data_IF_897827248692
#
_entry.id   IF_897827248692
#
_cell.length_a   1.000
_cell.length_b   1.000
_cell.length_c   1.000
_cell.angle_alpha   90.00
_cell.angle_beta   90.00
_cell.angle_gamma   90.00
#
_symmetry.space_group_name_H-M   'P 1'
#
loop_
_entity.id
_entity.type
_entity.pdbx_description
1 polymer ?
#
# COMPACT_ATOMS: atom_id res chain seq x y z
N UNK A 1 -17.96 -33.92 60.34
CA UNK A 1 -18.23 -34.50 59.09
C UNK A 1 -17.53 -33.31 58.02
N UNK A 2 -16.44 -33.48 57.60
CA UNK A 2 -15.87 -32.46 56.53
C UNK A 2 -16.55 -32.70 54.81
N UNK A 3 -17.24 -32.17 54.16
CA UNK A 3 -17.00 -32.55 53.22
C UNK A 3 -15.99 -32.08 52.19
N UNK A 4 -15.47 -32.83 51.29
CA UNK A 4 -14.70 -32.25 50.32
C UNK A 4 -14.95 -31.77 49.15
N UNK A 5 -14.49 -30.35 48.52
CA UNK A 5 -14.83 -29.91 47.71
C UNK A 5 -14.18 -30.53 46.45
N UNK A 6 -14.91 -30.10 44.70
CA UNK A 6 -14.32 -31.10 43.74
C UNK A 6 -13.17 -30.01 43.56
N UNK A 7 -12.46 -30.78 43.37
CA UNK A 7 -10.96 -30.49 42.32
C UNK A 7 -11.87 -30.01 40.86
N UNK A 8 -11.86 -28.37 40.36
CA UNK A 8 -12.03 -28.13 39.07
C UNK A 8 -10.76 -28.79 38.62
N UNK A 9 -10.24 -29.94 37.95
CA UNK A 9 -9.96 -30.21 36.53
C UNK A 9 -9.93 -29.16 35.09
N UNK A 10 -9.49 -28.57 35.38
CA UNK A 10 -9.43 -27.45 34.02
C UNK A 10 -8.82 -28.62 32.81
N UNK A 11 -9.37 -28.78 32.03
CA UNK A 11 -9.67 -29.15 30.18
C UNK A 11 -8.06 -27.97 29.91
N UNK A 12 -7.46 -28.06 30.23
CA UNK A 12 -6.24 -28.08 29.30
C UNK A 12 -6.45 -28.46 27.67
N UNK A 13 -7.20 -28.07 26.68
CA UNK A 13 -7.22 -28.84 25.46
C UNK A 13 -5.95 -28.26 24.89
N UNK A 14 -5.63 -29.68 24.71
CA UNK A 14 -4.09 -30.24 23.87
C UNK A 14 -4.10 -28.81 22.96
N UNK A 15 -2.95 -28.47 21.81
CA UNK A 15 -2.45 -27.85 21.47
C UNK A 15 -2.54 -28.13 20.24
N UNK A 16 -3.55 -27.72 19.19
CA UNK A 16 -3.74 -28.04 17.91
C UNK A 16 -2.30 -28.17 16.80
N UNK A 17 -2.86 -29.32 16.76
CA UNK A 17 -1.99 -30.06 15.93
C UNK A 17 -1.29 -28.84 14.83
N UNK A 18 0.46 -29.39 15.23
CA UNK A 18 0.49 -28.67 13.62
C UNK A 18 1.09 -28.86 12.44
N UNK A 19 -0.58 -28.66 11.93
CA UNK A 19 -0.71 -28.17 10.42
C UNK A 19 0.10 -26.59 9.99
N UNK A 20 1.35 -27.46 9.91
CA UNK A 20 2.26 -26.04 9.09
C UNK A 20 1.89 -26.37 7.62
N UNK A 21 0.79 -25.76 7.18
CA UNK A 21 0.15 -25.87 6.40
C UNK A 21 1.82 -25.34 5.44
N UNK A 22 2.64 -25.63 4.65
CA UNK A 22 3.75 -24.57 3.66
C UNK A 22 3.24 -23.64 3.63
N UNK A 23 4.01 -22.66 3.46
CA UNK A 23 4.20 -20.98 3.41
C UNK A 23 3.78 -20.94 1.91
N UNK A 24 2.49 -20.37 1.86
CA UNK A 24 1.84 -20.42 0.81
C UNK A 24 2.75 -20.95 -0.91
N UNK A 25 2.10 -22.28 -1.08
CA UNK A 25 2.74 -22.88 -2.20
C UNK A 25 3.11 -21.72 -4.01
N UNK A 26 3.94 -21.04 -4.26
CA UNK A 26 4.49 -20.21 -4.86
C UNK A 26 3.25 -20.51 -6.22
N UNK A 27 2.63 -19.45 -6.33
CA UNK A 27 1.60 -19.21 -6.82
C UNK A 27 -0.01 -19.88 -6.43
N UNK A 28 -0.16 -20.50 -5.36
CA UNK A 28 -1.36 -20.32 -4.84
C UNK A 28 -1.66 -19.27 -4.04
N UNK A 29 -3.19 -19.26 -4.49
CA UNK A 29 -3.90 -18.10 -3.63
C UNK A 29 -4.20 -17.70 -2.11
N UNK A 30 -3.11 -16.79 -2.03
CA UNK A 30 -2.97 -16.93 -0.40
C UNK A 30 -4.43 -15.85 -0.21
N UNK A 31 -4.62 -14.92 -0.53
CA UNK A 31 -5.95 -13.83 -0.57
C UNK A 31 -6.88 -14.05 -1.89
N UNK A 32 -8.13 -14.25 -1.42
CA UNK A 32 -9.18 -13.71 -2.41
C UNK A 32 -10.21 -12.93 -1.63
N UNK A 33 -10.28 -11.49 -1.96
CA UNK A 33 -11.72 -10.76 -1.80
C UNK A 33 -12.63 -10.81 -3.30
N UNK A 34 -13.92 -11.03 -2.99
CA UNK A 34 -14.95 -11.22 -3.50
C UNK A 34 -15.89 -10.68 -3.52
N UNK A 35 -16.76 -9.38 -4.38
CA UNK A 35 -17.84 -8.43 -4.24
C UNK A 35 -17.74 -7.76 -2.72
N UNK A 36 -16.58 -7.04 -2.17
CA UNK A 36 -16.43 -6.80 -1.18
C UNK A 36 -17.03 -5.13 -0.60
N UNK A 37 -18.30 -5.24 0.12
CA UNK A 37 -19.09 -3.73 0.54
C UNK A 37 -18.65 -3.35 1.72
N UNK A 38 -18.79 -2.18 2.11
CA UNK A 38 -18.90 -2.11 3.11
C UNK A 38 -19.79 -0.16 3.36
N UNK A 39 -20.69 -0.16 4.34
CA UNK A 39 -21.48 1.21 4.51
C UNK A 39 -20.72 1.70 5.73
N UNK A 40 -21.16 3.22 5.52
CA UNK A 40 -21.02 3.95 6.98
C UNK A 40 -22.26 4.99 7.24
N UNK A 41 -22.80 4.76 7.51
CA UNK A 41 -24.29 5.72 7.23
C UNK A 41 -24.57 5.72 5.91
N UNK A 42 -24.08 7.11 5.18
CA UNK A 42 -24.39 7.30 3.77
C UNK A 42 -23.52 6.87 2.80
N UNK A 43 -22.31 7.01 3.37
CA UNK A 43 -20.78 6.93 2.95
C UNK A 43 -20.80 5.41 2.69
N UNK A 44 -20.73 5.03 1.71
CA UNK A 44 -20.20 3.49 0.82
C UNK A 44 -18.79 3.47 0.85
N UNK A 45 -17.80 2.86 1.66
CA UNK A 45 -16.41 2.62 1.88
C UNK A 45 -15.99 2.41 1.12
N UNK A 46 -16.16 0.61 1.25
CA UNK A 46 -16.14 -0.50 0.27
C UNK A 46 -17.20 -0.48 -1.07
N UNK A 47 -16.84 -0.47 -2.06
CA UNK A 47 -18.54 -0.79 -2.90
C UNK A 47 -17.81 -1.82 -4.66
N UNK A 48 -18.44 -3.27 -4.29
CA UNK A 48 -17.91 -4.18 -5.36
C UNK A 48 -16.48 -4.26 -5.15
N UNK A 49 -15.73 -4.46 -4.25
CA UNK A 49 -14.43 -4.58 -4.43
C UNK A 49 -13.69 -5.98 -4.45
N UNK A 50 -12.89 -6.55 -5.67
CA UNK A 50 -12.51 -7.73 -5.95
C UNK A 50 -11.17 -7.83 -6.15
N UNK A 51 -10.04 -8.68 -5.31
CA UNK A 51 -8.92 -8.84 -5.59
C UNK A 51 -8.59 -9.73 -5.30
N UNK A 52 -7.15 -9.74 -5.64
CA UNK A 52 -6.64 -11.84 -5.07
C UNK A 52 -5.08 -11.39 -4.93
N UNK A 53 -4.33 -11.99 -4.20
CA UNK A 53 -3.09 -12.06 -4.09
C UNK A 53 -2.47 -12.90 -3.80
N UNK A 54 -1.55 -14.07 -4.98
CA UNK A 54 -1.10 -15.27 -5.02
C UNK A 54 0.39 -15.21 -3.99
N UNK A 55 0.79 -16.36 -3.24
CA UNK A 55 1.83 -16.80 -3.44
C UNK A 55 3.17 -16.47 -3.62
N UNK A 56 3.98 -15.35 -3.64
CA UNK A 56 5.48 -15.24 -4.35
C UNK A 56 5.23 -13.54 -4.74
N UNK A 57 3.80 -13.01 -4.73
CA UNK A 57 3.45 -11.93 -5.62
C UNK A 57 3.50 -11.03 -4.44
N UNK A 58 3.59 -9.69 -5.03
CA UNK A 58 3.51 -8.04 -4.15
C UNK A 58 2.52 -7.62 -5.05
N UNK A 59 1.24 -7.59 -4.42
CA UNK A 59 0.68 -6.64 -4.86
C UNK A 59 0.46 -5.40 -4.09
N UNK A 60 0.10 -3.56 -4.52
CA UNK A 60 -0.15 -3.21 -4.05
C UNK A 60 -1.55 -2.30 -4.48
N UNK A 61 -2.23 -2.40 -3.06
CA UNK A 61 -3.48 -1.40 -3.31
C UNK A 61 -3.24 -0.06 -3.33
N UNK A 62 -3.34 0.71 -4.47
CA UNK A 62 -3.35 2.47 -4.07
C UNK A 62 -4.64 3.24 -4.20
N UNK A 63 -4.66 4.11 -3.50
CA UNK A 63 -5.38 5.20 -3.50
C UNK A 63 -5.43 6.70 -2.64
N UNK A 64 -6.15 7.35 -2.68
CA UNK A 64 -5.71 8.72 -2.06
C UNK A 64 -6.72 8.20 -0.29
N UNK A 65 -6.08 9.24 0.61
CA UNK A 65 -6.54 9.06 1.60
C UNK A 65 -8.10 9.40 1.40
N UNK A 66 -8.75 8.09 2.20
CA UNK A 66 -10.20 8.38 2.27
C UNK A 66 -10.60 7.33 0.80
N UNK A 67 -9.92 6.42 0.19
CA UNK A 67 -10.60 5.92 -0.94
C UNK A 67 -10.70 4.65 -0.16
N UNK A 68 -11.15 4.21 0.69
CA UNK A 68 -11.58 2.94 1.46
C UNK A 68 -10.06 1.72 1.85
N UNK A 69 -8.90 2.36 1.74
CA UNK A 69 -8.09 1.19 2.12
C UNK A 69 -8.31 0.58 3.23
N UNK A 70 -7.96 1.22 4.08
CA UNK A 70 -7.74 1.17 5.68
C UNK A 70 -9.41 0.00 6.10
N UNK A 71 -10.46 0.31 5.39
CA UNK A 71 -11.38 -0.02 5.62
C UNK A 71 -11.46 -1.48 5.51
N UNK A 72 -10.96 -1.78 4.08
CA UNK A 72 -10.43 -2.97 3.47
C UNK A 72 -9.56 -3.76 4.32
N UNK A 73 -8.50 -3.64 4.38
CA UNK A 73 -7.59 -4.14 5.66
C UNK A 73 -7.76 -4.38 6.99
N UNK A 74 -9.02 -3.15 7.38
CA UNK A 74 -10.07 -3.75 8.66
C UNK A 74 -11.04 -5.00 8.68
N UNK A 75 -11.35 -4.81 7.36
CA UNK A 75 -12.29 -5.92 7.21
C UNK A 75 -11.39 -7.38 6.91
N UNK A 76 -10.45 -7.18 6.24
CA UNK A 76 -9.92 -8.65 6.37
C UNK A 76 -8.82 -9.16 7.02
N UNK A 77 -8.76 -8.53 8.43
CA UNK A 77 -8.09 -9.29 9.45
C UNK A 77 -9.58 -9.13 10.34
N UNK A 78 -11.06 -8.65 10.23
CA UNK A 78 -11.69 -9.12 11.10
C UNK A 78 -12.35 -8.20 11.56
N UNK A 79 -11.85 -6.80 11.60
CA UNK A 79 -12.15 -5.76 13.19
C UNK A 79 -13.43 -4.87 12.57
N UNK A 80 -13.71 -5.32 11.32
CA UNK A 80 -14.80 -4.82 10.82
C UNK A 80 -15.69 -5.78 9.60
N UNK A 81 -16.73 -5.99 9.99
CA UNK A 81 -17.54 -7.37 9.28
C UNK A 81 -18.28 -6.01 8.00
N UNK A 82 -17.85 -7.16 6.59
CA UNK A 82 -18.42 -6.65 5.22
C UNK A 82 -20.37 -6.45 5.78
N UNK A 83 -20.59 -5.49 4.86
CA UNK A 83 -22.15 -6.16 4.29
C UNK A 83 -22.41 -7.24 3.22
N UNK A 84 -21.58 -6.92 2.65
CA UNK A 84 -21.57 -8.06 0.89
C UNK A 84 -20.12 -8.35 1.11
N UNK A 85 -20.21 -9.66 0.01
CA UNK A 85 -19.22 -10.10 -0.03
C UNK A 85 -18.01 -11.10 0.52
N UNK A 86 -17.11 -11.97 0.19
CA UNK A 86 -16.52 -13.19 0.51
C UNK A 86 -15.05 -12.52 0.90
N UNK A 87 -14.33 -13.13 1.83
CA UNK A 87 -12.51 -12.63 2.26
C UNK A 87 -12.48 -14.12 2.42
N UNK A 88 -11.21 -14.89 1.83
CA UNK A 88 -10.55 -16.07 1.69
C UNK A 88 -8.95 -15.24 2.44
N UNK A 89 -8.50 -16.27 3.29
CA UNK A 89 -7.52 -15.86 3.67
C UNK A 89 -6.53 -17.12 3.63
N UNK A 90 -5.66 -17.75 2.60
CA UNK A 90 -4.87 -18.72 2.85
C UNK A 90 -6.12 -20.35 3.21
N UNK A 91 -7.21 -20.26 2.23
CA UNK A 91 -8.47 -20.66 2.65
C UNK A 91 -9.43 -20.52 3.58
N UNK A 92 -8.82 -20.13 4.68
CA UNK A 92 -10.40 -19.56 5.43
C UNK A 92 -11.12 -18.62 5.21
N UNK A 93 -11.93 -18.56 5.77
CA UNK A 93 -13.29 -17.37 5.33
C UNK A 93 -12.96 -16.35 6.81
N UNK A 94 -12.64 -15.46 6.39
CA UNK A 94 -12.34 -14.09 7.42
C UNK A 94 -13.34 -13.88 8.00
N UNK A 95 -14.72 -13.90 7.72
CA UNK A 95 -16.06 -13.14 7.76
C UNK A 95 -16.57 -14.70 8.24
N UNK A 96 -16.93 -15.77 8.42
CA UNK A 96 -17.24 -17.06 9.25
C UNK A 96 -16.39 -17.47 10.30
N UNK A 97 -15.25 -17.35 10.24
CA UNK A 97 -13.45 -17.49 11.19
C UNK A 97 -12.80 -16.39 11.02
N UNK A 98 -13.04 -15.34 11.47
CA UNK A 98 -11.72 -14.18 11.66
C UNK A 98 -10.68 -14.69 12.62
N UNK A 99 -10.60 -15.58 13.38
CA UNK A 99 -9.45 -16.39 13.95
C UNK A 99 -8.49 -16.78 13.27
N UNK A 100 -9.14 -17.79 12.49
CA UNK A 100 -8.36 -18.76 11.23
C UNK A 100 -7.74 -17.82 10.84
N UNK A 101 -8.31 -16.91 9.95
CA UNK A 101 -8.04 -15.78 8.86
C UNK A 101 -7.32 -15.07 9.48
N UNK A 102 -7.24 -14.00 10.90
CA UNK A 102 -5.96 -13.52 11.80
C UNK A 102 -4.57 -14.59 11.66
N UNK A 103 -4.70 -15.98 12.12
CA UNK A 103 -3.46 -16.45 12.33
C UNK A 103 -2.61 -17.00 11.05
N UNK A 104 -3.63 -16.85 9.90
CA UNK A 104 -2.65 -16.30 8.55
C UNK A 104 -2.11 -15.22 7.71
N UNK A 105 -2.09 -14.27 8.37
CA UNK A 105 -2.07 -13.16 8.51
C UNK A 105 -1.39 -12.38 9.70
N UNK A 106 -0.11 -11.54 8.50
CA UNK A 106 1.13 -10.83 9.50
C UNK A 106 0.85 -9.24 9.09
N UNK A 107 0.19 -8.74 10.02
CA UNK A 107 0.05 -6.90 9.50
C UNK A 107 0.81 -6.47 10.32
N UNK A 108 1.60 -5.19 9.16
CA UNK A 108 1.44 -3.84 9.80
C UNK A 108 0.81 -3.20 9.77
N UNK A 109 0.37 -2.52 10.19
CA UNK A 109 -0.94 -1.64 10.49
C UNK A 109 0.10 -0.04 10.46
N UNK A 110 -0.81 0.85 9.65
CA UNK A 110 -0.07 2.61 9.87
C UNK A 110 -0.09 2.99 11.07
N UNK A 111 -0.83 2.50 11.88
CA UNK A 111 -0.60 2.90 13.40
C UNK A 111 0.71 2.49 13.89
N UNK A 112 0.90 2.88 15.15
CA UNK A 112 2.38 2.85 15.79
C UNK A 112 2.19 1.74 16.35
N UNK A 113 3.32 0.77 16.45
CA UNK A 113 3.35 -0.76 16.95
C UNK A 113 3.25 -0.64 18.42
N UNK A 114 3.05 -1.16 19.29
CA UNK A 114 2.80 -0.84 20.53
C UNK A 114 4.65 -1.43 21.39
N UNK A 115 5.24 -0.10 21.33
CA UNK A 115 6.73 -0.66 21.48
C UNK A 115 6.80 -0.25 22.74
N UNK A 116 6.20 1.00 23.34
CA UNK A 116 6.75 1.80 24.44
C UNK A 116 6.65 0.84 25.77
N UNK A 117 8.56 1.02 26.39
CA UNK A 117 8.30 0.57 27.35
C UNK A 117 9.19 -0.84 27.24
N UNK A 118 9.36 -1.21 26.21
CA UNK A 118 10.30 -2.42 25.36
C UNK A 118 11.74 -2.06 24.59
N UNK A 119 12.28 -2.97 24.11
CA UNK A 119 12.90 -3.00 23.24
C UNK A 119 12.76 -3.63 21.63
N UNK A 120 13.39 -3.06 20.90
CA UNK A 120 13.18 -4.18 19.50
C UNK A 120 13.15 -5.61 19.33
N UNK A 121 14.17 -5.69 20.59
CA UNK A 121 14.31 -7.09 20.62
C UNK A 121 13.45 -8.27 21.73
N UNK A 122 12.97 -7.34 22.53
CA UNK A 122 12.27 -7.71 23.16
C UNK A 122 10.60 -8.03 22.32
N UNK A 123 9.92 -7.12 21.50
CA UNK A 123 9.41 -6.87 21.29
C UNK A 123 9.15 -7.91 19.09
N UNK A 124 10.04 -8.02 18.93
CA UNK A 124 10.31 -9.38 18.13
C UNK A 124 10.00 -10.33 18.56
N UNK A 125 11.26 -10.77 19.60
CA UNK A 125 11.01 -12.11 20.29
C UNK A 125 9.56 -12.38 20.25
N UNK A 126 8.90 -11.53 21.37
CA UNK A 126 7.40 -11.57 22.10
C UNK A 126 6.72 -12.38 20.27
N UNK A 127 6.59 -11.08 19.40
CA UNK A 127 5.84 -11.30 18.41
C UNK A 127 6.57 -12.71 17.43
N UNK A 128 7.19 -13.00 17.58
CA UNK A 128 7.63 -14.76 16.97
C UNK A 128 7.13 -15.86 17.89
N UNK A 129 7.27 -15.05 19.36
CA UNK A 129 6.47 -16.68 20.60
C UNK A 129 4.92 -16.50 20.40
N UNK A 130 4.52 -15.34 20.00
CA UNK A 130 2.97 -15.88 20.00
C UNK A 130 2.66 -15.99 19.07
N UNK A 131 3.22 -16.43 17.47
CA UNK A 131 2.86 -17.13 16.30
C UNK A 131 3.53 -18.70 16.58
N UNK A 132 3.81 -18.67 18.10
CA UNK A 132 4.40 -20.38 17.99
C UNK A 132 6.05 -20.63 18.01
N UNK A 133 6.71 -19.29 17.99
CA UNK A 133 8.18 -19.71 17.40
C UNK A 133 8.87 -20.28 18.82
N UNK A 134 9.54 -21.00 19.16
CA UNK A 134 10.63 -21.49 20.64
C UNK A 134 11.12 -20.41 20.73
N UNK A 135 11.71 -20.31 21.75
CA UNK A 135 12.81 -19.52 22.73
C UNK A 135 13.96 -18.91 21.31
N UNK A 136 14.55 -20.18 21.32
CA UNK A 136 15.72 -20.33 20.35
C UNK A 136 15.34 -19.51 19.05
N UNK A 137 14.67 -19.82 18.01
CA UNK A 137 13.80 -19.38 17.04
C UNK A 137 13.77 -18.09 17.12
N UNK A 138 12.90 -17.43 17.93
CA UNK A 138 12.53 -16.25 18.25
C UNK A 138 14.09 -15.38 18.51
N UNK A 139 14.83 -15.69 19.00
CA UNK A 139 16.03 -14.99 19.28
C UNK A 139 17.00 -14.63 18.11
N UNK A 140 16.81 -15.86 17.37
CA UNK A 140 17.35 -16.13 16.44
C UNK A 140 16.75 -15.11 15.02
N UNK A 141 15.06 -15.19 14.97
CA UNK A 141 14.76 -14.27 14.39
C UNK A 141 14.92 -13.16 14.36
N UNK A 142 15.20 -12.15 15.58
CA UNK A 142 14.97 -11.42 16.06
C UNK A 142 16.70 -10.53 15.84
N UNK A 143 17.16 -11.26 15.90
CA UNK A 143 19.00 -11.28 15.39
C UNK A 143 19.40 -10.95 13.80
N UNK A 144 18.49 -12.14 13.12
CA UNK A 144 18.66 -11.45 12.26
C UNK A 144 17.92 -10.69 11.16
N UNK A 145 17.04 -10.42 11.74
CA UNK A 145 15.79 -9.14 11.27
C UNK A 145 16.64 -7.86 11.54
N UNK A 146 17.53 -7.83 12.57
CA UNK A 146 18.26 -6.57 13.17
C UNK A 146 19.57 -6.43 11.77
N UNK A 147 20.26 -7.42 11.82
CA UNK A 147 20.88 -7.67 10.57
C UNK A 147 20.29 -7.03 9.35
N UNK A 148 19.47 -7.81 9.15
CA UNK A 148 18.65 -7.20 7.72
C UNK A 148 18.16 -6.29 7.54
N UNK A 149 17.31 -5.37 8.71
CA UNK A 149 17.71 -4.07 8.69
C UNK A 149 18.15 -2.88 9.04
N UNK A 150 19.30 -3.15 8.98
CA UNK A 150 20.60 -1.92 9.80
C UNK A 150 20.23 -1.31 11.34
N UNK A 151 19.20 -2.74 11.96
CA UNK A 151 19.00 -1.92 13.33
C UNK A 151 19.63 -2.90 14.99
N UNK A 152 20.55 -3.26 14.38
CA UNK A 152 21.19 -3.89 15.81
C UNK A 152 21.59 -3.11 16.83
N UNK A 153 21.97 -1.97 16.28
CA UNK A 153 22.92 -0.78 17.14
C UNK A 153 21.02 -0.50 18.17
N UNK A 154 19.91 -0.57 17.78
CA UNK A 154 18.96 -0.07 18.70
C UNK A 154 18.28 -1.60 19.24
N UNK A 155 18.73 -2.39 19.28
CA UNK A 155 17.67 -3.49 19.85
C UNK A 155 17.32 -3.70 20.95
N UNK A 156 18.79 -3.14 21.84
CA UNK A 156 18.52 -3.24 23.14
C UNK A 156 18.27 -1.80 24.06
N UNK A 157 17.77 -1.21 23.26
CA UNK A 157 17.44 0.43 23.35
C UNK A 157 15.75 0.73 24.08
N UNK A 158 15.22 0.74 24.85
CA UNK A 158 13.98 0.71 25.38
C UNK A 158 12.95 2.08 24.06
N UNK A 159 12.24 1.55 24.03
CA UNK A 159 11.32 2.88 23.27
C UNK A 159 10.42 3.21 24.61
N UNK A 160 10.38 4.82 24.41
CA UNK A 160 9.85 5.66 25.71
C UNK A 160 8.56 6.15 24.82
N UNK A 161 7.87 6.59 25.52
CA UNK A 161 6.34 7.86 25.18
C UNK A 161 7.47 8.60 24.44
N UNK A 162 6.65 9.40 23.55
CA UNK A 162 7.08 10.59 22.53
C UNK A 162 8.08 9.96 22.08
N UNK A 163 8.69 9.15 20.96
CA UNK A 163 9.41 8.76 20.05
C UNK A 163 11.07 8.61 21.00
N UNK A 164 10.97 9.07 22.18
CA UNK A 164 12.11 9.26 22.77
C UNK A 164 12.94 7.73 23.06
N UNK A 165 14.48 7.43 23.02
CA UNK A 165 15.26 6.07 23.17
C UNK A 165 15.58 5.67 21.09
N UNK A 166 14.33 5.70 20.56
CA UNK A 166 14.55 5.40 19.07
C UNK A 166 13.82 5.90 18.35
N UNK A 167 14.49 7.07 17.35
CA UNK A 167 13.58 7.27 16.18
C UNK A 167 12.70 6.52 15.71
N UNK A 168 11.51 7.47 14.99
CA UNK A 168 10.60 7.20 14.28
C UNK A 168 10.62 6.24 13.54
N UNK A 169 12.14 6.09 12.75
CA UNK A 169 12.17 5.11 11.62
C UNK A 169 12.41 3.97 12.25
N UNK A 170 13.43 3.82 13.26
CA UNK A 170 13.09 2.20 13.98
C UNK A 170 12.51 1.74 14.35
N UNK A 171 11.41 2.35 14.94
CA UNK A 171 10.12 2.10 15.74
C UNK A 171 9.58 1.42 14.54
N UNK A 172 9.42 2.03 12.86
CA UNK A 172 8.60 1.44 11.96
C UNK A 172 9.38 0.26 11.37
N UNK A 173 11.08 -0.11 11.56
CA UNK A 173 11.17 -1.25 10.85
C UNK A 173 11.11 -2.16 12.29
N UNK A 174 11.59 -2.13 13.43
CA UNK A 174 10.95 -2.70 14.32
C UNK A 174 9.49 -3.34 14.56
N UNK A 175 8.35 -2.88 14.31
CA UNK A 175 7.31 -2.73 14.00
C UNK A 175 6.96 -3.78 12.41
N UNK A 176 8.00 -3.66 11.56
CA UNK A 176 8.13 -4.56 10.39
C UNK A 176 8.38 -5.86 10.79
N UNK A 177 9.77 -5.41 11.86
CA UNK A 177 10.52 -7.09 12.03
C UNK A 177 9.22 -7.99 13.03
N UNK A 178 8.52 -7.48 13.79
CA UNK A 178 7.62 -7.92 14.52
C UNK A 178 6.61 -8.89 13.57
N UNK A 179 6.23 -7.51 12.24
CA UNK A 179 5.05 -8.79 11.46
C UNK A 179 5.82 -9.69 10.86
N UNK A 180 6.87 -9.81 10.67
CA UNK A 180 7.58 -10.64 9.63
C UNK A 180 8.80 -11.82 10.63
N UNK A 181 8.42 -11.29 11.68
CA UNK A 181 9.26 -12.49 12.89
C UNK A 181 8.65 -14.37 12.81
N UNK A 182 7.67 -14.36 11.92
CA UNK A 182 7.48 -15.61 11.82
C UNK A 182 7.08 -15.73 10.83
N UNK A 183 7.13 -16.69 10.11
CA UNK A 183 6.39 -17.09 8.42
C UNK A 183 4.93 -17.15 8.44
N UNK A 184 4.36 -16.87 7.49
CA UNK A 184 2.72 -16.30 7.59
C UNK A 184 2.57 -16.20 5.87
N UNK A 185 1.35 -16.94 5.49
CA UNK A 185 0.84 -17.19 4.06
C UNK A 185 0.78 -15.60 3.20
N UNK A 186 0.46 -14.75 4.34
CA UNK A 186 -0.45 -13.39 3.86
C UNK A 186 0.29 -12.20 4.75
N UNK A 187 1.01 -11.49 4.47
CA UNK A 187 1.65 -9.94 4.75
C UNK A 187 1.32 -8.70 4.36
N UNK A 188 0.47 -7.94 5.07
CA UNK A 188 -0.05 -6.77 4.92
C UNK A 188 0.52 -5.95 5.57
N UNK A 189 0.78 -4.98 4.57
CA UNK A 189 1.89 -3.99 4.74
C UNK A 189 1.47 -2.13 4.58
N UNK A 190 0.68 -1.92 5.74
CA UNK A 190 0.10 -0.37 5.67
C UNK A 190 0.80 0.54 5.72
N UNK A 191 1.29 1.02 4.45
CA UNK A 191 2.40 2.72 4.86
C UNK A 191 3.58 2.33 5.29
N UNK A 192 4.26 1.07 4.84
CA UNK A 192 5.78 0.97 5.79
C UNK A 192 6.42 1.66 5.66
N UNK A 193 6.98 2.65 4.71
CA UNK A 193 8.21 3.10 4.60
C UNK A 193 8.06 4.84 5.32
N UNK A 194 6.71 5.34 5.73
CA UNK A 194 6.87 6.66 5.55
C UNK A 194 7.56 6.59 7.60
N UNK A 195 8.75 7.73 7.48
CA UNK A 195 9.60 8.75 8.18
C UNK A 195 10.77 7.26 8.49
N UNK A 196 11.08 6.87 7.19
CA UNK A 196 11.72 5.66 7.06
C UNK A 196 13.06 6.11 6.52
N UNK A 197 14.17 6.67 6.97
CA UNK A 197 15.10 6.82 5.87
C UNK A 197 15.52 6.28 4.43
N UNK A 198 16.18 6.63 3.68
CA UNK A 198 16.58 6.04 2.34
C UNK A 198 17.05 5.27 2.32
N UNK A 199 18.41 4.68 2.79
CA UNK A 199 19.24 3.63 2.89
C UNK A 199 18.21 2.23 3.54
N UNK A 200 17.79 2.89 4.73
CA UNK A 200 16.63 1.61 5.19
C UNK A 200 15.44 1.58 4.53
N UNK A 201 15.04 2.14 3.89
CA UNK A 201 13.67 2.16 3.46
C UNK A 201 14.02 0.85 1.87
N UNK A 202 15.30 1.16 1.23
CA UNK A 202 15.11 0.00 0.30
C UNK A 202 15.97 -1.09 1.08
N UNK A 203 16.45 -1.29 2.57
CA UNK A 203 16.67 -2.48 3.39
C UNK A 203 15.14 -3.47 3.60
N UNK A 204 14.25 -2.91 3.85
CA UNK A 204 12.95 -3.12 4.19
C UNK A 204 12.74 -3.74 2.59
N UNK A 205 12.96 -2.70 1.69
CA UNK A 205 12.00 -3.08 0.25
C UNK A 205 12.45 -4.63 -0.27
N UNK A 206 13.82 -4.76 0.11
CA UNK A 206 14.25 -5.69 -0.53
C UNK A 206 14.17 -7.21 0.75
N UNK A 207 13.71 -6.86 1.74
CA UNK A 207 13.13 -7.53 2.96
C UNK A 207 11.51 -8.14 2.43
N UNK A 208 10.63 -7.56 2.32
CA UNK A 208 9.64 -7.78 1.91
C UNK A 208 9.82 -8.72 0.59
N UNK A 209 10.31 -8.35 -0.30
CA UNK A 209 11.03 -9.14 -1.55
C UNK A 209 11.27 -10.59 -1.40
N UNK A 210 12.35 -10.60 -0.73
CA UNK A 210 12.99 -11.99 0.40
C UNK A 210 11.78 -12.97 1.00
N UNK A 211 10.58 -11.86 1.79
CA UNK A 211 9.33 -12.60 2.02
C UNK A 211 8.26 -13.30 1.06
N UNK A 212 8.33 -12.97 -0.07
CA UNK A 212 7.37 -13.08 -1.44
C UNK A 212 8.43 -14.18 -1.84
N UNK A 213 9.93 -13.77 -2.39
CA UNK A 213 10.17 -15.17 -2.94
C UNK A 213 10.03 -16.57 -1.97
N UNK A 214 10.33 -16.04 -0.74
CA UNK A 214 9.94 -17.17 0.19
C UNK A 214 8.15 -18.14 0.19
N UNK A 215 7.76 -17.22 -0.63
CA UNK A 215 6.34 -18.09 -1.19
C UNK A 215 5.20 -16.95 -0.13
N UNK A 216 5.59 -16.29 0.39
CA UNK A 216 4.88 -15.05 0.64
C UNK A 216 4.05 -14.60 0.02
N UNK A 217 2.34 -13.90 0.25
CA UNK A 217 1.78 -13.31 -0.50
C UNK A 217 2.26 -11.77 -0.08
N UNK A 218 1.87 -10.57 -0.49
CA UNK A 218 2.35 -9.46 0.10
C UNK A 218 1.44 -8.59 -0.44
N UNK A 219 0.26 -7.98 0.77
CA UNK A 219 -0.89 -6.67 -0.18
C UNK A 219 0.25 -5.81 0.90
N UNK A 220 0.29 -4.16 -0.43
CA UNK A 220 1.24 -3.29 0.23
C UNK A 220 -0.02 -2.48 -0.28
N UNK A 221 -0.49 -1.71 1.20
CA UNK A 221 -1.28 -0.24 1.26
C UNK A 221 -0.51 0.56 1.05
N UNK A 222 -0.55 1.68 0.07
CA UNK A 222 0.20 2.38 0.13
C UNK A 222 -0.60 3.90 -0.92
N UNK A 223 0.00 5.20 -0.84
CA UNK A 223 -0.11 6.30 -1.63
C UNK A 223 0.85 6.63 -2.40
N UNK A 224 1.94 6.23 -1.97
CA UNK A 224 3.02 6.18 -3.21
C UNK A 224 3.34 5.24 -4.22
N UNK A 225 3.07 5.73 -5.20
CA UNK A 225 2.88 4.91 -6.61
C UNK A 225 4.58 4.93 -7.00
N UNK A 226 5.56 5.80 -7.14
CA UNK A 226 6.32 5.60 -6.81
C UNK A 226 7.09 5.09 -6.39
N UNK A 227 7.40 4.20 -5.14
CA UNK A 227 7.66 3.94 -4.49
C UNK A 227 7.11 2.05 -4.65
N UNK A 228 6.06 1.56 -4.84
CA UNK A 228 5.41 0.52 -5.47
C UNK A 228 5.43 -0.32 -6.51
N UNK A 229 6.31 0.92 -7.33
CA UNK A 229 6.21 0.71 -9.26
C UNK A 229 7.76 -0.38 -8.64
N UNK A 230 8.71 -0.28 -8.20
CA UNK A 230 9.77 -0.67 -8.00
C UNK A 230 9.66 -2.13 -7.26
N UNK A 231 8.73 -2.92 -6.51
CA UNK A 231 8.52 -4.09 -5.76
C UNK A 231 7.21 -4.48 -6.14
N UNK A 232 6.16 -3.92 -7.02
CA UNK A 232 5.49 -4.75 -7.01
C UNK A 232 5.25 -5.35 -8.43
N UNK A 233 3.93 -6.70 -8.44
CA UNK A 233 4.04 -7.20 -9.23
C UNK A 233 2.68 -7.18 -9.94
N UNK A 234 1.85 -6.79 -8.88
CA UNK A 234 0.40 -6.23 -9.27
C UNK A 234 -0.04 -4.92 -8.79
N UNK A 235 -0.64 -3.97 -9.55
CA UNK A 235 -1.22 -2.75 -8.67
C UNK A 235 -3.14 -2.60 -8.99
N UNK A 236 -3.58 -2.70 -7.61
CA UNK A 236 -4.96 -2.41 -8.09
C UNK A 236 -4.97 -1.01 -7.44
N UNK A 237 -5.52 0.34 -8.40
CA UNK A 237 -6.53 1.42 -7.88
C UNK A 237 -7.78 1.60 -7.60
N UNK A 238 -7.57 1.66 -6.25
CA UNK A 238 -8.79 1.94 -5.43
C UNK A 238 -9.11 3.82 -5.52
N UNK A 239 -10.10 3.72 -5.83
CA UNK A 239 -10.71 5.06 -5.89
C UNK A 239 -12.20 5.26 -5.60
N UNK A 240 -12.63 5.96 -4.42
CA UNK A 240 -13.77 6.62 -4.12
C UNK A 240 -14.78 4.91 -3.33
N UNK A 241 -13.73 3.68 -2.20
CA UNK A 241 -14.34 2.64 -2.62
C UNK A 241 -14.72 1.48 -3.46
N UNK A 242 -13.86 2.22 -4.50
CA UNK A 242 -14.22 1.28 -5.68
C UNK A 242 -13.16 0.76 -6.45
N UNK A 243 -12.36 -0.70 -7.28
CA UNK A 243 -11.61 -0.26 -8.20
C UNK A 243 -11.15 -0.12 -9.27
N UNK A 244 -10.66 0.51 -9.81
CA UNK A 244 -10.50 1.74 -10.94
C UNK A 244 -9.88 0.95 -11.96
N UNK A 245 -8.66 0.73 -11.82
CA UNK A 245 -7.88 -0.33 -12.30
C UNK A 245 -7.27 -1.38 -11.67
N UNK A 246 -6.34 -1.99 -12.36
CA UNK A 246 -5.99 -3.31 -12.03
C UNK A 246 -4.67 -4.07 -12.87
N UNK A 247 -3.43 -4.31 -13.17
CA UNK A 247 -2.61 -4.21 -13.47
C UNK A 247 -1.66 -4.33 -13.31
N UNK A 248 -0.48 -5.00 -14.09
CA UNK A 248 1.13 -5.13 -13.70
C UNK A 248 1.18 -3.51 -14.21
N UNK A 249 2.39 -3.16 -13.61
CA UNK A 249 3.02 -1.76 -13.48
C UNK A 249 3.00 -1.56 -15.38
N UNK A 250 4.19 -1.91 -16.04
CA UNK A 250 4.43 -2.20 -16.85
C UNK A 250 2.77 -2.74 -18.13
N UNK A 251 1.60 -3.13 -17.97
CA UNK A 251 0.62 -3.17 -18.07
C UNK A 251 -0.42 -1.95 -18.10
N UNK A 252 -0.45 -1.27 -16.89
CA UNK A 252 -1.31 0.04 -16.68
C UNK A 252 -0.51 1.23 -17.77
N UNK A 253 0.90 1.14 -17.80
CA UNK A 253 1.65 2.07 -18.34
C UNK A 253 1.09 1.84 -20.24
N UNK A 254 1.07 0.81 -20.29
CA UNK A 254 1.01 0.13 -21.98
C UNK A 254 -0.19 0.93 -22.13
N UNK A 255 -1.51 0.49 -21.42
CA UNK A 255 -3.15 0.50 -21.41
C UNK A 255 -3.43 2.52 -22.20
N UNK A 256 -2.17 3.19 -21.75
CA UNK A 256 -2.10 4.36 -22.21
C UNK A 256 -1.55 4.20 -23.14
N UNK A 257 -0.84 3.29 -24.08
CA UNK A 257 -0.31 3.38 -25.27
C UNK A 257 0.83 4.37 -26.15
N UNK A 258 1.40 4.06 -24.66
CA UNK A 258 2.76 5.58 -25.33
C UNK A 258 2.56 6.49 -25.38
N UNK A 259 1.66 6.95 -24.00
CA UNK A 259 1.56 8.13 -23.47
C UNK A 259 3.46 8.97 -23.14
N UNK A 260 3.37 10.24 -23.32
CA UNK A 260 4.97 10.67 -22.63
C UNK A 260 3.97 11.82 -21.76
N UNK A 261 5.19 12.19 -20.91
CA UNK A 261 4.86 13.27 -19.94
C UNK A 261 5.91 14.27 -20.44
N UNK A 262 5.23 15.64 -20.55
CA UNK A 262 6.06 16.66 -21.07
C UNK A 262 5.85 17.58 -19.84
N UNK A 263 7.00 17.90 -19.34
CA UNK A 263 6.96 19.00 -17.61
C UNK A 263 7.39 20.35 -18.18
N UNK A 264 6.96 21.51 -18.30
CA UNK A 264 7.47 22.69 -18.14
C UNK A 264 7.60 23.58 -17.00
N UNK A 265 8.93 24.31 -17.27
CA UNK A 265 9.24 24.35 -15.33
C UNK A 265 8.83 25.99 -15.59
N UNK A 266 8.76 26.43 -15.23
CA UNK A 266 9.12 28.03 -14.28
C UNK A 266 7.92 29.21 -14.87
N UNK A 267 6.75 28.14 -15.19
CA UNK A 267 5.73 28.89 -16.23
C UNK A 267 4.77 29.60 -14.75
N UNK A 268 4.51 31.08 -15.09
CA UNK A 268 3.39 31.53 -14.48
C UNK A 268 2.45 31.65 -14.22
N UNK A 269 1.87 31.88 -13.44
CA UNK A 269 0.70 31.52 -12.55
C UNK A 269 -0.52 31.88 -13.47
N UNK A 270 -0.89 31.18 -14.36
CA UNK A 270 -1.86 32.05 -15.12
C UNK A 270 -1.53 32.54 -16.36
N UNK A 271 -0.21 32.15 -16.75
CA UNK A 271 0.22 32.28 -18.34
C UNK A 271 -0.74 31.05 -19.35
N UNK A 272 -1.21 31.90 -20.02
CA UNK A 272 -1.75 31.11 -21.24
C UNK A 272 -0.99 29.89 -21.76
N UNK A 273 -0.96 29.11 -21.40
CA UNK A 273 -0.01 27.89 -22.95
C UNK A 273 -0.34 28.21 -23.89
N UNK A 274 -2.04 28.77 -24.07
CA UNK A 274 -2.51 29.24 -24.99
C UNK A 274 -2.12 30.32 -25.88
N UNK A 275 -1.30 31.11 -25.45
CA UNK A 275 -0.56 32.44 -25.86
C UNK A 275 0.59 32.62 -27.40
N UNK A 276 0.57 31.47 -27.09
CA UNK A 276 1.86 30.84 -27.94
C UNK A 276 1.05 29.84 -29.44
N UNK A 277 -0.23 30.47 -29.63
CA UNK A 277 -1.52 29.99 -30.47
C UNK A 277 -0.63 30.11 -31.82
N UNK A 278 0.58 29.63 -32.41
CA UNK A 278 0.99 29.50 -33.91
C UNK A 278 2.24 28.71 -34.12
N UNK A 279 2.31 27.79 -33.05
CA UNK A 279 3.31 26.59 -32.84
C UNK A 279 2.67 25.54 -32.59
N UNK A 280 2.36 24.61 -33.21
CA UNK A 280 1.31 23.23 -33.49
C UNK A 280 1.62 22.50 -31.83
N UNK A 281 0.83 23.14 -31.00
CA UNK A 281 0.89 22.50 -29.88
C UNK A 281 0.22 21.18 -29.47
N UNK A 282 1.18 20.11 -29.04
CA UNK A 282 0.84 18.55 -29.25
C UNK A 282 -0.94 18.70 -28.46
N UNK A 283 -1.26 17.39 -28.68
CA UNK A 283 -2.27 17.28 -28.22
C UNK A 283 -2.71 16.63 -27.00
N UNK A 284 -2.82 17.33 -26.00
CA UNK A 284 -2.78 17.36 -24.06
C UNK A 284 -4.20 16.71 -24.06
N UNK A 285 -3.66 15.29 -23.45
CA UNK A 285 -4.75 14.33 -22.84
C UNK A 285 -4.98 14.74 -21.71
N UNK A 286 -4.29 15.41 -20.56
CA UNK A 286 -4.33 15.81 -19.44
C UNK A 286 -3.77 16.84 -18.87
N UNK A 287 -4.02 17.15 -18.33
CA UNK A 287 -2.90 18.46 -18.02
C UNK A 287 -3.27 18.78 -16.47
N UNK A 288 -2.36 18.56 -15.56
CA UNK A 288 -1.64 18.93 -13.76
C UNK A 288 -0.34 20.03 -13.99
N UNK A 289 -0.91 20.87 -12.54
CA UNK A 289 -0.01 21.89 -12.25
C UNK A 289 0.70 21.41 -10.98
N UNK A 290 1.80 21.60 -10.64
CA UNK A 290 2.57 21.85 -9.53
C UNK A 290 3.36 22.75 -9.27
N UNK A 291 2.92 23.49 -8.74
CA UNK A 291 3.46 24.84 -8.27
C UNK A 291 3.93 25.93 -9.24
N UNK A 292 4.77 25.64 -10.06
CA UNK A 292 5.69 26.69 -10.75
C UNK A 292 6.17 25.52 -12.31
N UNK A 293 5.21 24.25 -11.85
CA UNK A 293 5.82 22.95 -13.60
C UNK A 293 4.01 22.86 -13.35
N UNK A 294 3.96 22.94 -14.99
CA UNK A 294 2.58 22.51 -15.40
C UNK A 294 3.35 20.96 -16.08
N UNK A 295 2.24 20.15 -16.21
CA UNK A 295 2.85 18.17 -16.16
C UNK A 295 1.45 18.06 -17.69
N UNK A 296 1.86 18.17 -18.86
CA UNK A 296 0.89 17.68 -19.53
C UNK A 296 1.46 16.40 -20.23
N UNK A 297 0.17 15.42 -20.37
CA UNK A 297 0.20 13.92 -20.92
C UNK A 297 -0.47 14.14 -22.22
N UNK A 298 0.28 13.32 -23.11
CA UNK A 298 0.57 13.51 -25.03
C UNK A 298 0.79 12.43 -25.46
N UNK A 299 0.50 12.16 -26.34
CA UNK A 299 0.17 10.79 -27.26
C UNK A 299 1.76 10.73 -27.52
N UNK A 300 2.84 9.32 -27.92
CA UNK A 300 4.22 9.14 -28.24
C UNK A 300 4.05 10.06 -29.56
N UNK A 301 3.05 9.35 -30.59
CA UNK A 301 2.89 10.23 -31.62
C UNK A 301 3.13 11.99 -31.57
N UNK A 302 3.13 12.63 -30.68
CA UNK A 302 2.69 14.36 -30.94
C UNK A 302 4.35 14.74 -30.03
N UNK A 303 5.24 13.74 -30.12
CA UNK A 303 6.48 13.53 -29.26
C UNK A 303 7.17 14.55 -30.12
N UNK A 304 7.83 14.83 -31.14
CA UNK A 304 8.10 15.76 -31.84
C UNK A 304 7.52 17.19 -32.22
N UNK A 305 6.10 17.53 -32.22
CA UNK A 305 5.27 18.26 -31.81
C UNK A 305 5.84 19.09 -30.44
N UNK A 306 5.81 18.65 -30.05
CA UNK A 306 5.71 18.49 -27.96
C UNK A 306 7.19 19.10 -28.21
N UNK A 307 8.26 18.58 -28.33
CA UNK A 307 9.40 19.34 -28.51
C UNK A 307 9.57 20.23 -29.08
N UNK A 308 9.36 20.69 -30.31
CA UNK A 308 8.86 21.68 -31.30
C UNK A 308 8.63 22.84 -29.95
N UNK A 309 6.74 22.50 -29.90
CA UNK A 309 6.21 23.63 -29.05
C UNK A 309 7.63 23.84 -27.82
N UNK A 310 7.75 23.07 -26.99
CA UNK A 310 8.11 23.39 -25.76
C UNK A 310 9.86 24.06 -25.69
N UNK A 311 10.07 23.53 -26.71
CA UNK A 311 11.82 24.91 -27.37
C UNK A 311 11.13 26.10 -27.68
N UNK A 312 10.00 26.12 -28.51
CA UNK A 312 10.16 27.48 -28.96
C UNK A 312 9.49 28.40 -27.73
N UNK A 313 8.73 27.89 -26.93
CA UNK A 313 8.38 28.06 -25.52
C UNK A 313 9.50 28.69 -25.09
N UNK A 314 10.08 27.69 -24.27
CA UNK A 314 11.62 28.05 -24.06
C UNK A 314 12.54 29.50 -24.55
N UNK A 315 12.26 29.21 -25.64
CA UNK A 315 13.35 30.73 -26.73
C UNK A 315 12.62 31.77 -26.35
N UNK A 316 10.89 31.75 -26.21
CA UNK A 316 10.43 33.16 -26.04
C UNK A 316 10.37 33.60 -24.83
N UNK A 317 11.20 32.69 -23.86
CA UNK A 317 11.32 33.01 -22.30
C UNK A 317 10.03 32.49 -21.40
N UNK A 318 9.47 32.01 -22.09
CA UNK A 318 7.88 31.62 -21.30
C UNK A 318 7.82 30.53 -20.17
N UNK A 319 9.15 29.60 -20.66
CA UNK A 319 9.66 28.45 -19.39
C UNK A 319 10.85 28.67 -19.30
N UNK A 320 11.01 28.06 -18.56
CA UNK A 320 12.50 28.10 -17.84
C UNK A 320 13.50 27.16 -18.67
N UNK A 321 12.54 25.61 -18.66
CA UNK A 321 12.96 24.56 -18.82
C UNK A 321 11.66 23.37 -19.03
N UNK A 322 12.34 22.38 -20.04
CA UNK A 322 11.22 21.29 -20.19
C UNK A 322 11.79 20.09 -20.04
N UNK A 323 11.39 18.59 -19.92
CA UNK A 323 11.53 17.34 -19.71
C UNK A 323 10.53 16.49 -20.45
N UNK A 324 10.73 15.59 -21.51
CA UNK A 324 9.85 14.83 -21.96
C UNK A 324 10.15 13.08 -21.63
N UNK A 325 9.84 12.46 -20.92
CA UNK A 325 9.41 11.39 -20.66
C UNK A 325 8.85 10.48 -20.57
N UNK A 326 8.58 9.01 -20.86
CA UNK A 326 7.27 8.29 -20.58
C UNK A 326 6.56 8.54 -19.42
N UNK A 327 5.33 8.50 -19.82
CA UNK A 327 4.39 8.64 -18.66
C UNK A 327 4.40 7.42 -17.59
N UNK A 328 4.39 8.22 -16.25
CA UNK A 328 4.79 7.32 -15.40
C UNK A 328 3.53 6.85 -14.34
N UNK A 329 3.81 5.75 -13.65
CA UNK A 329 2.91 5.19 -12.88
C UNK A 329 1.51 6.03 -12.28
N UNK A 330 2.73 7.53 -11.90
CA UNK A 330 1.50 8.40 -11.16
C UNK A 330 0.79 9.19 -12.17
N UNK A 331 0.99 8.92 -13.28
CA UNK A 331 0.11 9.88 -14.42
C UNK A 331 -0.93 8.83 -14.53
N UNK A 332 -0.51 7.67 -14.62
CA UNK A 332 -2.36 6.68 -14.93
C UNK A 332 -2.78 6.85 -13.49
N UNK A 333 -1.89 6.93 -12.35
CA UNK A 333 -2.66 6.41 -11.39
C UNK A 333 -3.88 8.90 -11.40
N UNK A 334 -3.17 9.62 -10.98
CA UNK A 334 -3.63 10.65 -11.84
C UNK A 334 -4.95 10.52 -12.84
N UNK A 335 -4.63 10.17 -13.88
CA UNK A 335 -5.47 9.48 -14.62
C UNK A 335 -7.22 8.97 -14.47
N UNK A 336 -6.94 7.99 -13.41
CA UNK A 336 -8.31 7.27 -13.14
C UNK A 336 -8.99 7.63 -11.71
N UNK A 337 -8.08 9.12 -11.24
CA UNK A 337 -8.68 9.46 -9.27
C UNK A 337 -9.09 11.09 -9.77
N UNK A 338 -8.78 11.71 -11.07
CA UNK A 338 -9.09 13.42 -11.21
C UNK A 338 -10.43 13.16 -11.41
N UNK A 339 -11.09 13.96 -10.13
CA UNK A 339 -12.30 14.70 -10.81
C UNK A 339 -12.58 14.67 -12.39
N UNK A 340 -13.60 14.10 -12.78
CA UNK A 340 -13.50 14.39 -14.62
C UNK A 340 -14.32 15.74 -14.79
N UNK A 341 -14.32 16.29 -15.85
CA UNK A 341 -14.59 17.90 -16.10
C UNK A 341 -15.85 18.04 -15.46
N UNK A 342 -16.08 18.62 -14.66
CA UNK A 342 -17.47 19.27 -13.86
C UNK A 342 -18.80 19.21 -15.50
N UNK A 343 -19.13 18.00 -14.51
CA UNK A 343 -20.44 18.29 -15.12
C UNK A 343 -21.61 19.14 -14.79
N UNK A 344 -22.13 20.22 -15.58
CA UNK A 344 -22.79 20.93 -14.80
C UNK A 344 -23.98 20.23 -14.33
N UNK A 345 -23.79 20.79 -12.62
CA UNK A 345 -24.92 20.39 -11.82
C UNK A 345 -26.42 20.84 -11.98
N UNK A 346 -27.39 19.97 -12.80
CA UNK A 346 -28.46 20.39 -13.18
C UNK A 346 -29.12 21.06 -12.62
N UNK A 347 -29.02 21.42 -11.22
CA UNK A 347 -29.83 21.59 -10.10
C UNK A 347 -29.85 23.28 -9.44
N UNK A 348 -29.13 24.42 -10.43
CA UNK A 348 -28.80 25.73 -10.04
C UNK A 348 -29.94 26.57 -11.28
N UNK A 349 -30.83 25.90 -11.16
CA UNK A 349 -32.10 26.75 -11.94
C UNK A 349 -33.44 26.48 -11.35
N UNK A 350 -33.51 27.32 -9.99
CA UNK A 350 -35.19 27.97 -9.99
C UNK A 350 -34.90 29.01 -9.47
N UNK A 351 -35.76 29.91 -10.25
CA UNK A 351 -35.79 31.17 -9.54
C UNK A 351 -37.16 31.31 -8.76
N UNK A 352 -36.48 32.06 -7.36
CA UNK A 352 -37.90 32.28 -6.43
C UNK A 352 -38.61 33.42 -6.91
N UNK A 353 -39.65 33.20 -6.87
CA UNK A 353 -40.76 33.96 -6.68
C UNK A 353 -41.63 34.06 -5.52
#
# INVERSE_FOLDING_TARGET
MTTPRPRAEGLLAAPPDRDSAPIGAQGAEVLRIAGLSRRFGKVLANDDISLRVRGGDVVALLGHNGAGKTTLVSQLVGLLRPHAGQIRVGGADAVADPAAARRRVALRAQAHAPLDGLTPRAAIEIAARLRGASRRESRSSAAALADELDIAQWMDRRALPDGAGISGGVRRLAAFAMAVAAPTPLLVLDEPTNDVDASRRRLLWQAVRRRADAGAGVLLVTHNVAEAERIVDELVILDHGRVVATGTPAGLRGAHGGDLRLELRGTAPGSPLGAVRGLGAPRVRQRSRRGHTDVLTISAQDASAAVAWAQALREARAIEDYSLCPATLEDVYLAHTAPGPAGTDPSEEAPHV
#
